data_IF_714344089304
#
_entry.id   IF_714344089304
#
_cell.length_a   1.000
_cell.length_b   1.000
_cell.length_c   1.000
_cell.angle_alpha   90.00
_cell.angle_beta   90.00
_cell.angle_gamma   90.00
#
_symmetry.space_group_name_H-M   'P 1'
#
loop_
_entity.id
_entity.type
_entity.pdbx_description
1 polymer ?
#
# COMPACT_ATOMS: atom_id res chain seq x y z
N UNK A 1 -4.19 -11.09 9.08
CA UNK A 1 -3.16 -10.08 10.10
C UNK A 1 -3.38 -9.09 9.60
N UNK A 2 -2.53 -7.93 10.09
CA UNK A 2 -2.55 -6.43 9.90
C UNK A 2 -1.00 -6.14 10.33
N UNK A 3 -0.78 -5.63 9.09
CA UNK A 3 0.55 -4.43 9.37
C UNK A 3 0.26 -2.74 9.42
N UNK A 4 0.47 -2.20 10.47
CA UNK A 4 0.82 -0.97 10.33
C UNK A 4 2.62 -0.50 10.36
N UNK A 5 2.33 0.63 8.82
CA UNK A 5 3.68 1.14 8.43
C UNK A 5 3.68 2.55 8.85
N UNK A 6 4.50 2.98 9.60
CA UNK A 6 4.88 4.20 10.29
C UNK A 6 6.01 5.01 8.69
N UNK A 7 5.43 5.48 8.32
CA UNK A 7 6.81 6.49 8.09
C UNK A 7 6.86 8.02 8.35
N UNK A 8 8.36 7.93 8.40
CA UNK A 8 8.77 9.16 8.55
C UNK A 8 9.35 10.11 7.39
N UNK A 9 8.72 11.12 6.42
CA UNK A 9 9.02 11.75 5.66
C UNK A 9 10.39 12.58 6.23
N UNK A 10 11.51 12.24 5.07
CA UNK A 10 12.79 13.67 4.81
C UNK A 10 12.12 14.68 4.59
N UNK A 11 10.89 15.53 4.10
CA UNK A 11 10.26 16.46 3.72
C UNK A 11 8.84 16.30 3.54
N UNK A 12 8.10 17.27 3.67
CA UNK A 12 6.35 17.31 3.60
C UNK A 12 5.83 16.38 2.67
N UNK A 13 5.48 15.89 2.84
CA UNK A 13 4.72 14.50 1.80
C UNK A 13 3.24 15.05 0.82
N UNK A 14 3.75 15.66 -0.43
CA UNK A 14 2.40 16.14 -1.06
C UNK A 14 2.13 15.07 -2.12
N UNK A 15 0.92 15.14 -2.04
CA UNK A 15 0.17 13.77 -2.97
C UNK A 15 -1.00 13.89 -3.42
N UNK A 16 -1.34 14.21 -4.93
CA UNK A 16 -2.89 14.29 -5.52
C UNK A 16 -3.98 13.79 -4.85
N UNK A 17 -4.71 13.92 -4.57
CA UNK A 17 -5.94 13.73 -3.65
C UNK A 17 -6.51 12.46 -4.10
N UNK A 18 -6.08 11.47 -5.32
CA UNK A 18 -6.60 10.18 -5.47
C UNK A 18 -5.11 9.57 -5.53
N UNK A 19 -4.25 9.82 -4.43
CA UNK A 19 -2.91 8.95 -4.01
C UNK A 19 -3.25 7.21 -3.89
N UNK A 20 -4.43 7.40 -3.78
CA UNK A 20 -5.33 6.02 -3.29
C UNK A 20 -4.35 4.70 -4.40
N UNK A 21 -4.37 5.04 -5.83
CA UNK A 21 -3.95 3.85 -6.89
C UNK A 21 -2.38 4.66 -6.94
N UNK A 22 -1.53 5.04 -6.12
CA UNK A 22 -0.31 5.32 -6.33
C UNK A 22 0.08 4.23 -5.09
N UNK A 23 -0.61 4.27 -3.44
CA UNK A 23 -0.25 2.98 -2.81
C UNK A 23 -1.18 1.59 -3.35
N UNK A 24 -1.78 1.56 -4.21
CA UNK A 24 -1.93 0.28 -4.13
C UNK A 24 -1.00 -0.14 -5.74
N UNK A 25 -0.42 0.70 -6.15
CA UNK A 25 0.80 0.42 -6.98
C UNK A 25 1.82 0.54 -6.31
N UNK A 26 2.49 0.58 -5.55
CA UNK A 26 3.47 0.16 -4.40
C UNK A 26 3.28 -1.02 -4.07
N UNK A 27 1.79 -1.67 -3.38
CA UNK A 27 1.84 -3.15 -3.01
C UNK A 27 2.39 -3.91 -4.35
N UNK A 28 1.67 -3.72 -5.41
CA UNK A 28 1.85 -4.45 -6.41
C UNK A 28 3.47 -4.46 -6.57
N UNK A 29 3.95 -3.32 -7.13
CA UNK A 29 5.47 -3.07 -7.34
C UNK A 29 6.41 -4.01 -6.46
N UNK A 30 5.91 -3.58 -5.02
CA UNK A 30 6.91 -4.16 -3.74
C UNK A 30 6.42 -6.17 -3.97
N UNK A 31 5.26 -6.18 -4.27
CA UNK A 31 4.85 -7.55 -3.89
C UNK A 31 5.24 -8.44 -5.69
N UNK A 32 5.04 -7.99 -6.32
CA UNK A 32 5.24 -8.41 -7.95
C UNK A 32 6.51 -9.07 -8.15
N UNK A 33 7.06 -10.14 -7.13
CA UNK A 33 8.46 -11.24 -7.40
C UNK A 33 7.37 -11.74 -8.23
N UNK A 34 7.97 -12.83 -9.54
CA UNK A 34 6.85 -13.31 -10.31
C UNK A 34 6.25 -14.75 -9.91
N UNK A 35 6.34 -15.38 -8.30
CA UNK A 35 5.45 -16.19 -7.34
C UNK A 35 3.92 -15.66 -6.96
N UNK A 36 4.12 -14.49 -6.58
CA UNK A 36 2.45 -14.04 -6.19
C UNK A 36 1.74 -13.10 -7.52
N UNK A 37 2.50 -12.86 -8.31
CA UNK A 37 1.85 -11.86 -9.90
C UNK A 37 1.58 -13.61 -10.52
N UNK A 38 2.24 -14.55 -10.18
CA UNK A 38 1.38 -15.87 -10.81
C UNK A 38 0.43 -16.54 -9.87
N UNK A 39 0.29 -16.70 -9.16
CA UNK A 39 -0.84 -16.53 -7.82
C UNK A 39 -1.71 -15.56 -8.09
N UNK A 40 -1.89 -14.14 -8.36
CA UNK A 40 -2.58 -13.36 -8.36
C UNK A 40 -3.23 -13.46 -10.49
N UNK A 41 -2.20 -13.69 -11.10
CA UNK A 41 -3.22 -14.59 -12.19
C UNK A 41 -3.97 -15.64 -12.57
N UNK A 42 -3.04 -16.84 -12.09
CA UNK A 42 -3.16 -18.31 -12.59
C UNK A 42 -4.31 -18.26 -11.74
N UNK A 43 -4.18 -18.05 -10.25
CA UNK A 43 -4.80 -19.02 -9.04
C UNK A 43 -6.02 -18.15 -8.54
N UNK A 44 -5.82 -16.98 -8.03
CA UNK A 44 -6.68 -15.53 -7.36
C UNK A 44 -7.45 -16.75 -6.07
N UNK A 45 -8.51 -15.84 -5.72
CA UNK A 45 -9.39 -16.52 -5.10
C UNK A 45 -10.03 -16.10 -5.67
N UNK A 46 -10.77 -17.42 -6.19
CA UNK A 46 -12.36 -17.40 -7.48
C UNK A 46 -13.42 -17.70 -6.69
N UNK A 47 -13.71 -16.94 -6.44
CA UNK A 47 -15.66 -17.27 -6.20
C UNK A 47 -16.40 -16.95 -7.35
N UNK A 48 -16.83 -17.79 -7.65
CA UNK A 48 -17.88 -17.94 -9.22
C UNK A 48 -17.17 -17.26 -10.28
N UNK A 49 -17.57 -16.36 -10.62
CA UNK A 49 -16.84 -15.57 -11.59
C UNK A 49 -16.11 -13.90 -11.63
N UNK A 50 -15.95 -13.99 -10.11
CA UNK A 50 -14.84 -12.80 -9.12
C UNK A 50 -13.90 -13.64 -8.98
N UNK A 51 -12.26 -12.37 -8.99
CA UNK A 51 -10.87 -13.04 -8.60
C UNK A 51 -11.58 -11.80 -7.56
N UNK A 52 -10.33 -12.17 -6.20
CA UNK A 52 -10.85 -11.66 -5.57
C UNK A 52 -9.10 -11.68 -4.74
N UNK A 53 -8.64 -10.80 -4.83
CA UNK A 53 -6.87 -10.44 -4.48
C UNK A 53 -6.87 -10.56 -2.65
N UNK A 54 -7.91 -11.08 -1.95
CA UNK A 54 -7.84 -11.14 -0.17
C UNK A 54 -7.02 -10.14 0.35
N UNK A 55 -6.75 -8.95 0.38
CA UNK A 55 -5.93 -7.85 1.16
C UNK A 55 -7.07 -6.31 0.65
N UNK A 56 -7.27 -5.58 1.60
CA UNK A 56 -7.37 -4.16 2.13
C UNK A 56 -6.51 -3.11 2.15
N UNK A 57 -6.49 -1.91 2.27
CA UNK A 57 -5.37 -0.83 2.51
C UNK A 57 -6.02 0.12 2.82
N UNK A 58 -5.86 0.74 3.93
CA UNK A 58 -6.74 2.41 4.96
C UNK A 58 -6.01 3.29 3.60
N UNK A 59 -6.32 4.37 3.74
CA UNK A 59 -6.04 6.11 3.66
C UNK A 59 -4.62 6.01 4.43
N UNK A 60 -3.89 6.87 3.64
CA UNK A 60 -2.76 7.58 4.87
C UNK A 60 -3.63 8.21 5.86
N UNK A 61 -3.02 7.94 7.10
CA UNK A 61 -2.96 8.56 8.23
C UNK A 61 -1.96 9.42 8.70
N UNK A 62 -2.37 10.82 9.68
CA UNK A 62 -0.98 11.84 10.09
C UNK A 62 -1.64 12.85 9.42
N UNK A 63 -0.95 14.56 10.12
CA UNK A 63 -0.93 15.55 10.21
C UNK A 63 -1.13 15.97 8.92
N UNK A 64 -1.81 16.65 8.10
CA UNK A 64 -1.63 17.01 6.90
C UNK A 64 -2.57 18.11 6.47
N UNK A 65 -2.04 19.20 5.82
CA UNK A 65 -3.03 19.80 5.29
C UNK A 65 -3.55 19.67 3.27
N UNK A 66 -4.65 20.11 3.79
CA UNK A 66 -5.14 19.88 2.04
C UNK A 66 -4.98 21.64 1.47
N UNK A 67 -4.66 21.43 0.09
CA UNK A 67 -4.04 22.04 -0.82
C UNK A 67 -5.19 22.43 -1.73
N UNK A 68 -6.22 23.41 -1.81
CA UNK A 68 -7.44 23.34 -2.29
C UNK A 68 -6.84 24.06 -3.64
N UNK A 69 -5.55 24.77 -3.78
CA UNK A 69 -5.51 25.33 -5.32
C UNK A 69 -4.96 24.05 -6.33
N UNK A 70 -4.27 23.03 -5.56
CA UNK A 70 -3.49 22.03 -6.40
C UNK A 70 -4.24 21.06 -6.29
N UNK A 71 -5.18 21.09 -5.58
CA UNK A 71 -5.75 19.74 -5.13
C UNK A 71 -5.32 18.60 -4.88
N UNK A 72 -3.95 18.79 -3.62
CA UNK A 72 -2.60 17.95 -2.99
C UNK A 72 -2.98 17.51 -1.47
N UNK A 73 -2.85 16.43 -0.90
CA UNK A 73 -2.88 16.40 0.42
C UNK A 73 -1.15 16.45 0.75
N UNK A 74 -0.76 17.19 1.91
CA UNK A 74 0.50 17.42 2.35
C UNK A 74 0.60 16.90 3.44
N UNK A 75 1.22 15.97 3.87
CA UNK A 75 1.77 15.34 5.13
C UNK A 75 2.79 16.06 5.36
N UNK A 76 2.72 16.54 6.91
CA UNK A 76 3.72 17.49 7.56
C UNK A 76 4.85 16.59 8.83
N UNK A 77 3.70 15.52 9.03
CA UNK A 77 4.54 14.59 9.92
C UNK A 77 4.62 13.55 9.79
N UNK A 78 4.57 12.22 10.58
CA UNK A 78 4.56 10.53 10.69
C UNK A 78 3.24 10.40 9.86
N UNK A 79 3.47 9.53 9.27
CA UNK A 79 2.08 9.16 8.29
C UNK A 79 2.54 7.39 8.69
N UNK A 80 0.94 6.76 9.09
CA UNK A 80 0.41 5.48 9.24
C UNK A 80 -0.19 5.31 8.12
N UNK A 81 0.09 3.75 7.40
CA UNK A 81 -0.32 3.18 6.42
C UNK A 81 -1.33 1.71 7.27
N UNK A 82 -2.68 1.31 6.77
CA UNK A 82 -2.82 0.03 7.52
C UNK A 82 -2.70 -0.99 6.23
N UNK A 83 -2.36 -2.04 6.40
CA UNK A 83 -2.64 -2.88 5.38
C UNK A 83 -2.71 -4.12 5.81
N UNK A 84 -4.04 -4.82 5.33
CA UNK A 84 -4.73 -6.22 6.01
C UNK A 84 -4.96 -7.18 4.89
N UNK A 85 -4.13 -8.61 5.24
CA UNK A 85 -5.24 -9.59 4.19
C UNK A 85 -5.61 -10.62 5.97
N UNK A 86 -6.47 -11.94 4.90
CA UNK A 86 -6.67 -12.89 5.46
C UNK A 86 -5.64 -13.74 5.29
N UNK A 87 -4.58 -13.52 4.12
CA UNK A 87 -3.58 -14.37 4.05
C UNK A 87 -2.15 -13.64 4.57
N UNK A 88 -1.70 -14.56 5.84
CA UNK A 88 -0.58 -14.24 6.79
C UNK A 88 0.61 -13.71 5.97
N UNK A 89 0.79 -14.54 4.84
CA UNK A 89 2.26 -14.84 4.19
C UNK A 89 2.29 -13.53 3.40
N UNK A 90 1.11 -13.05 2.82
CA UNK A 90 0.96 -12.00 1.87
C UNK A 90 1.48 -10.50 2.68
N UNK A 91 1.44 -10.84 4.24
CA UNK A 91 1.44 -9.24 5.11
C UNK A 91 2.77 -9.31 5.31
N UNK A 92 3.05 -10.32 5.76
CA UNK A 92 4.80 -11.27 6.71
C UNK A 92 5.79 -10.46 5.31
N UNK A 93 5.69 -10.68 3.65
CA UNK A 93 6.37 -10.55 2.68
C UNK A 93 6.09 -9.02 2.41
N UNK A 94 5.33 -8.58 2.66
CA UNK A 94 4.41 -7.26 2.03
C UNK A 94 6.06 -6.12 3.46
N UNK A 95 5.40 -6.42 4.50
CA UNK A 95 6.76 -6.32 5.34
C UNK A 95 7.74 -6.08 5.49
N UNK A 96 8.79 -7.67 4.96
CA UNK A 96 9.77 -8.00 4.55
C UNK A 96 10.13 -6.93 3.59
N UNK A 97 9.77 -7.19 2.02
CA UNK A 97 10.04 -6.04 1.51
C UNK A 97 9.92 -5.14 1.59
N UNK A 98 9.11 -4.19 2.52
CA UNK A 98 9.17 -2.74 2.59
C UNK A 98 10.29 -2.15 3.69
N UNK A 99 10.98 -3.28 4.63
CA UNK A 99 11.78 -2.89 5.13
C UNK A 99 13.79 -3.60 4.88
N UNK A 100 13.42 -3.93 3.81
CA UNK A 100 15.06 -4.54 2.92
C UNK A 100 15.01 -4.31 1.92
N UNK A 101 14.10 -3.33 1.54
CA UNK A 101 14.75 -2.30 0.03
C UNK A 101 14.94 -1.11 0.48
N UNK A 102 16.63 -1.03 -0.22
CA UNK A 102 17.75 0.11 0.10
C UNK A 102 17.08 0.78 -1.40
N UNK A 103 15.98 1.11 -1.60
CA UNK A 103 15.17 2.12 -2.77
C UNK A 103 14.00 2.49 -2.49
N UNK A 104 13.96 3.91 -2.46
CA UNK A 104 12.52 4.49 -2.05
C UNK A 104 13.13 5.87 -3.41
#
# INVERSE_FOLDING_TARGET
MRLIIKIKPLKPLSLPIHYQQILQGLIYRKLLSKELSEFLHNQGFFYHKRSFKLFTFSRLFGTHIFDHRTKRMIFTDDIYWQVSSVNPEFIQELGQRLLLSDQL
#
